data_IF_618403491282
#
_entry.id   IF_618403491282
#
_cell.length_a   1.000
_cell.length_b   1.000
_cell.length_c   1.000
_cell.angle_alpha   90.00
_cell.angle_beta   90.00
_cell.angle_gamma   90.00
#
_symmetry.space_group_name_H-M   'P 1'
#
loop_
_entity.id
_entity.type
_entity.pdbx_description
1 polymer ?
#
# COMPACT_ATOMS: atom_id res chain seq x y z
N UNK A 1 3.01 2.70 10.54
CA UNK A 1 3.33 1.22 11.37
C UNK A 1 3.13 1.38 13.07
N UNK A 2 4.09 2.10 13.69
CA UNK A 2 4.40 1.98 14.82
C UNK A 2 2.91 2.10 16.24
N UNK A 3 2.26 3.25 15.67
CA UNK A 3 1.23 3.69 16.23
C UNK A 3 0.25 2.29 15.90
N UNK A 4 -0.23 1.65 14.72
CA UNK A 4 -0.65 0.14 14.24
C UNK A 4 -0.27 -0.44 15.77
N UNK A 5 0.77 -1.13 15.43
CA UNK A 5 1.32 -2.10 16.43
C UNK A 5 1.32 -1.97 18.03
N UNK A 6 1.43 -0.23 18.19
CA UNK A 6 1.13 -0.49 19.30
C UNK A 6 -0.49 -0.18 19.68
N UNK A 7 -1.52 -0.92 19.02
CA UNK A 7 -2.79 -0.97 19.66
C UNK A 7 -3.39 0.66 19.98
N UNK A 8 -2.71 1.57 19.05
CA UNK A 8 -3.23 3.14 19.69
C UNK A 8 -4.26 3.23 18.62
N UNK A 9 -4.60 2.60 16.76
CA UNK A 9 -5.23 2.89 16.27
C UNK A 9 -6.34 1.68 16.17
N UNK A 10 -7.73 2.40 16.55
CA UNK A 10 -8.67 1.64 16.32
C UNK A 10 -9.62 1.03 15.12
N UNK A 11 -9.50 2.25 13.88
CA UNK A 11 -10.07 2.31 12.98
C UNK A 11 -8.86 2.99 11.58
N UNK A 12 -8.79 1.92 10.53
CA UNK A 12 -7.69 2.12 9.39
C UNK A 12 -9.10 3.01 8.67
N UNK A 13 -8.93 4.32 8.22
CA UNK A 13 -9.99 4.49 7.07
C UNK A 13 -9.06 4.46 5.56
N UNK A 14 -9.74 4.24 4.47
CA UNK A 14 -8.93 3.87 3.19
C UNK A 14 -9.85 4.69 2.44
N UNK A 15 -9.30 5.64 1.26
CA UNK A 15 -9.69 6.44 0.30
C UNK A 15 -9.94 5.24 -0.98
N UNK A 16 -8.97 4.04 -0.89
CA UNK A 16 -8.74 3.46 -1.68
C UNK A 16 -7.78 1.93 -1.64
N UNK A 17 -8.36 0.91 -1.62
CA UNK A 17 -7.46 -0.09 -1.46
C UNK A 17 -6.43 0.10 -2.17
N UNK A 18 -5.76 0.51 -2.93
CA UNK A 18 -4.04 0.20 -3.96
C UNK A 18 -3.86 1.37 -3.23
N UNK A 19 -3.46 2.14 -2.89
CA UNK A 19 -3.31 3.19 -2.12
C UNK A 19 -2.43 2.95 -0.88
N UNK A 20 -2.66 1.56 -0.10
CA UNK A 20 -2.02 1.28 0.77
C UNK A 20 -0.04 0.81 0.67
N UNK A 21 -0.22 -0.10 -0.11
CA UNK A 21 0.75 -0.49 -0.67
C UNK A 21 0.54 -1.23 -2.45
N UNK A 22 1.74 -0.49 -3.55
CA UNK A 22 1.51 -1.49 -4.58
C UNK A 22 1.92 -2.99 -4.60
N UNK A 23 2.26 -3.69 -3.57
CA UNK A 23 2.32 -4.79 -3.04
C UNK A 23 2.70 -5.10 -1.41
N UNK A 24 1.84 -5.94 -1.20
CA UNK A 24 1.63 -5.98 0.22
C UNK A 24 0.87 -5.40 1.07
N UNK A 25 -0.27 -5.49 0.61
CA UNK A 25 -1.99 -4.68 1.25
C UNK A 25 -2.24 -5.98 2.05
N UNK A 26 -2.11 -7.03 1.78
CA UNK A 26 -2.57 -8.16 2.49
C UNK A 26 -1.75 -8.38 3.72
N UNK A 27 -0.41 -8.09 3.63
CA UNK A 27 -0.27 -8.33 4.80
C UNK A 27 -0.04 -6.97 5.96
N UNK A 28 -0.45 -5.65 5.19
CA UNK A 28 -1.59 -5.11 6.36
C UNK A 28 -2.64 -5.67 6.94
N UNK A 29 -3.55 -5.94 5.75
CA UNK A 29 -5.13 -6.68 6.61
C UNK A 29 -4.26 -7.75 7.87
N UNK A 30 -3.74 -8.75 7.47
CA UNK A 30 -3.19 -9.59 8.36
C UNK A 30 -2.78 -8.94 9.81
N UNK A 31 -1.86 -7.78 9.73
CA UNK A 31 -1.19 -6.89 11.06
C UNK A 31 -2.62 -6.71 11.70
N UNK A 32 -3.32 -5.31 10.68
CA UNK A 32 -5.18 -5.35 11.27
C UNK A 32 -5.70 -6.23 12.08
N UNK A 33 -5.96 -7.47 11.47
CA UNK A 33 -6.62 -8.30 11.85
C UNK A 33 -5.94 -8.95 13.84
N UNK A 34 -4.36 -8.69 13.78
CA UNK A 34 -3.54 -9.05 14.57
C UNK A 34 -3.90 -8.16 15.60
N UNK A 35 -3.58 -6.82 16.05
CA UNK A 35 -4.25 -5.39 16.50
C UNK A 35 -5.60 -5.06 16.44
N UNK A 36 -6.64 -6.21 15.62
CA UNK A 36 -7.94 -5.59 16.27
C UNK A 36 -8.53 -4.39 15.58
N UNK A 37 -7.60 -3.40 14.37
CA UNK A 37 -7.80 -2.46 13.79
C UNK A 37 -9.14 -2.80 13.06
N UNK A 38 -9.74 -2.58 13.14
CA UNK A 38 -11.02 -1.81 12.06
C UNK A 38 -10.51 -1.49 10.47
N UNK A 39 -11.00 -2.10 9.23
CA UNK A 39 -10.38 -1.70 8.33
C UNK A 39 -11.85 -1.39 7.18
N UNK A 40 -11.58 -0.16 7.05
CA UNK A 40 -13.03 0.67 6.26
C UNK A 40 -12.44 1.42 5.08
N UNK A 41 -12.91 0.89 3.96
CA UNK A 41 -12.32 1.10 2.66
C UNK A 41 -13.67 2.16 1.98
N UNK A 42 -13.39 3.60 2.02
CA UNK A 42 -14.48 4.75 1.17
C UNK A 42 -14.02 4.51 -0.24
N UNK A 43 -14.95 4.30 -0.89
CA UNK A 43 -14.42 3.82 -2.29
C UNK A 43 -14.91 5.17 -2.55
N UNK A 44 -14.13 6.43 -3.09
CA UNK A 44 -14.83 7.52 -3.69
C UNK A 44 -14.32 6.61 -5.34
N UNK A 45 -15.67 7.39 -5.89
CA UNK A 45 -15.96 6.81 -7.11
C UNK A 45 -14.90 7.90 -8.13
N UNK A 46 -13.99 8.13 -7.87
CA UNK A 46 -13.31 8.64 -8.85
C UNK A 46 -12.13 7.40 -9.68
N UNK A 47 -12.74 6.75 -10.61
CA UNK A 47 -12.37 5.06 -11.07
C UNK A 47 -11.05 5.94 -11.87
N UNK A 48 -9.74 5.61 -11.43
CA UNK A 48 -8.90 6.08 -11.75
C UNK A 48 -8.99 5.27 -12.90
N UNK A 49 -8.56 5.69 -14.43
CA UNK A 49 -8.08 4.74 -15.39
C UNK A 49 -7.10 3.96 -15.15
N UNK A 50 -7.88 2.37 -15.60
CA UNK A 50 -7.01 1.35 -15.50
C UNK A 50 -5.31 1.71 -16.05
N UNK A 51 -5.72 1.89 -17.16
CA UNK A 51 -4.44 2.23 -17.73
C UNK A 51 -3.24 3.05 -17.03
N UNK A 52 -3.78 4.17 -16.15
CA UNK A 52 -3.21 4.88 -15.49
C UNK A 52 -2.24 4.28 -14.45
N UNK A 53 -3.21 3.03 -13.75
CA UNK A 53 -2.39 2.44 -12.88
C UNK A 53 -1.60 1.42 -13.20
N UNK A 54 -1.86 0.62 -14.07
CA UNK A 54 -0.63 -0.12 -14.97
C UNK A 54 0.70 1.04 -14.93
N UNK A 55 0.38 2.05 -15.82
CA UNK A 55 1.41 2.86 -16.27
C UNK A 55 2.59 3.33 -15.05
N UNK A 56 1.45 3.56 -13.57
CA UNK A 56 2.20 3.74 -12.77
C UNK A 56 2.73 2.64 -12.18
N UNK A 57 2.69 1.54 -12.16
CA UNK A 57 3.05 -0.11 -11.54
C UNK A 57 4.24 0.03 -12.26
N UNK A 58 4.05 -0.34 -13.58
CA UNK A 58 5.78 -0.23 -14.53
C UNK A 58 6.72 0.86 -14.40
N UNK A 59 6.50 1.71 -14.15
CA UNK A 59 7.45 3.06 -13.34
C UNK A 59 8.05 2.58 -11.73
N UNK A 60 7.13 2.00 -10.90
CA UNK A 60 7.56 1.61 -9.53
C UNK A 60 8.54 0.19 -10.09
N UNK A 61 7.85 -1.16 -10.53
CA UNK A 61 8.69 -1.97 -10.85
C UNK A 61 10.18 -1.46 -11.60
N UNK A 62 10.32 -0.72 -12.79
CA UNK A 62 11.48 -0.21 -13.29
C UNK A 62 12.40 0.81 -12.05
N UNK A 63 11.87 1.61 -11.05
CA UNK A 63 12.30 1.93 -10.03
C UNK A 63 13.49 1.17 -9.35
N UNK A 64 12.77 0.40 -8.41
CA UNK A 64 13.39 -0.69 -7.58
C UNK A 64 13.97 -1.71 -8.27
N UNK A 65 14.10 -2.30 -9.96
CA UNK A 65 15.76 -2.95 -10.36
C UNK A 65 16.64 -1.48 -10.97
N UNK A 66 16.42 -0.21 -10.86
CA UNK A 66 17.28 0.52 -11.41
C UNK A 66 17.95 1.16 -9.89
N UNK A 67 17.19 1.03 -8.70
CA UNK A 67 18.04 1.24 -7.42
C UNK A 67 19.32 -0.30 -6.70
N UNK A 68 18.11 -1.40 -7.24
CA UNK A 68 19.01 -2.24 -6.68
C UNK A 68 20.51 -2.91 -8.07
N UNK A 69 19.96 -2.19 -9.48
CA UNK A 69 21.22 -2.45 -10.22
C UNK A 69 22.22 -1.42 -9.93
N UNK A 70 22.12 -0.14 -9.80
CA UNK A 70 22.81 1.04 -8.64
C UNK A 70 23.49 0.62 -7.68
N UNK A 71 23.07 0.32 -6.94
CA UNK A 71 22.94 -0.66 -5.02
C UNK A 71 24.14 -1.56 -5.83
N UNK A 72 24.49 -2.63 -6.64
CA UNK A 72 24.88 -3.26 -6.49
C UNK A 72 26.85 -3.10 -7.34
N UNK A 73 26.47 -1.64 -7.79
CA UNK A 73 27.84 -1.06 -8.26
C UNK A 73 28.64 -0.40 -7.60
N UNK A 74 28.09 -0.19 -5.71
CA UNK A 74 28.87 0.56 -4.61
C UNK A 74 29.15 -0.84 -4.38
#
# INVERSE_FOLDING_TARGET
MRLLLGGQIRTLVLTHDDRLLRFGTELIYILCRWVKTSVVVLDELAEELFETELVKDVITLMTVFSARLYGKRS
#
